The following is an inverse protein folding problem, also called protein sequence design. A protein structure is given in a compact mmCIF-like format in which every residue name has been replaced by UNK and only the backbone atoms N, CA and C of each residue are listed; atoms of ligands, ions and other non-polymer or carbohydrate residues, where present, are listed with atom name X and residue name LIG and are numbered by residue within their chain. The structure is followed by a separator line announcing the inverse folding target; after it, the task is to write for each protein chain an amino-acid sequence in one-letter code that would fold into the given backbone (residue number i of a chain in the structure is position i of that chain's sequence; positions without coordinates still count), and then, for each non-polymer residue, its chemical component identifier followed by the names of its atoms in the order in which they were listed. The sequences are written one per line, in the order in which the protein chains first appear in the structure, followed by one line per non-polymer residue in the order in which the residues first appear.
data_IF_143261697006
#
_entry.id   IF_143261697006
#
_cell.length_a   1.000
_cell.length_b   1.000
_cell.length_c   1.000
_cell.angle_alpha   90.00
_cell.angle_beta   90.00
_cell.angle_gamma   90.00
#
_symmetry.space_group_name_H-M   'P 1'
#
loop_
_entity.id
_entity.type
_entity.pdbx_description
1 polymer ?
#
# COMPACT_ATOMS: atom_id res chain seq x y z
N UNK A 1 24.88 -8.50 19.03
CA UNK A 1 24.14 -8.85 18.27
C UNK A 1 23.74 -8.40 17.11
N UNK A 2 24.72 -8.28 15.56
CA UNK A 2 23.99 -7.74 14.47
C UNK A 2 22.93 -8.24 14.00
N UNK A 3 21.97 -6.92 13.77
CA UNK A 3 20.70 -7.28 13.00
C UNK A 3 20.77 -8.33 11.48
N UNK A 4 20.20 -9.62 11.49
CA UNK A 4 20.02 -10.04 10.02
C UNK A 4 19.55 -9.30 9.14
N UNK A 5 20.58 -9.02 8.23
CA UNK A 5 20.18 -8.10 6.80
C UNK A 5 19.16 -8.64 6.24
N UNK A 6 17.97 -7.92 6.15
CA UNK A 6 16.49 -8.61 4.93
C UNK A 6 17.54 -8.78 4.05
N UNK A 7 16.63 -10.24 3.60
CA UNK A 7 17.01 -10.77 2.26
C UNK A 7 16.48 -9.36 1.24
N UNK A 8 17.08 -9.26 -0.12
CA UNK A 8 16.63 -8.27 -1.02
C UNK A 8 15.07 -8.66 -1.91
N UNK A 9 14.28 -7.64 -1.77
CA UNK A 9 12.88 -7.69 -2.13
C UNK A 9 13.28 -7.58 -3.58
N UNK A 10 12.11 -8.82 -4.30
CA UNK A 10 12.33 -8.77 -5.40
C UNK A 10 10.84 -7.59 -5.94
N UNK A 11 11.07 -6.72 -6.67
CA UNK A 11 9.98 -5.57 -7.28
C UNK A 11 10.05 -5.76 -9.04
N UNK A 12 9.01 -6.24 -9.69
CA UNK A 12 9.30 -6.30 -10.92
C UNK A 12 10.49 -7.17 -11.45
N UNK A 13 11.79 -6.60 -12.42
CA UNK A 13 12.55 -7.72 -12.23
C UNK A 13 13.76 -6.77 -11.87
N UNK A 14 13.96 -6.88 -10.46
CA UNK A 14 14.91 -5.83 -10.32
C UNK A 14 14.79 -5.99 -8.76
N UNK A 15 16.25 -7.02 -7.99
CA UNK A 15 16.16 -6.78 -6.44
C UNK A 15 16.32 -5.37 -5.79
N UNK A 16 15.12 -5.05 -5.14
CA UNK A 16 15.45 -4.17 -3.80
C UNK A 16 16.30 -4.08 -2.57
N UNK A 17 17.49 -3.53 -2.20
CA UNK A 17 17.92 -3.34 -1.12
C UNK A 17 17.30 -2.84 -0.22
N UNK A 18 16.35 -3.26 1.13
CA UNK A 18 16.23 -2.82 2.13
C UNK A 18 16.73 -2.87 3.38
N UNK A 19 18.49 -3.36 3.28
CA UNK A 19 19.29 -3.65 4.52
C UNK A 19 19.82 -1.74 5.36
N UNK A 20 18.73 -0.42 4.25
CA UNK A 20 19.17 0.73 5.09
C UNK A 20 17.68 1.33 4.83
N UNK A 21 17.05 2.45 5.37
CA UNK A 21 15.90 2.96 5.32
C UNK A 21 15.48 3.25 4.33
N UNK A 22 14.47 2.93 3.64
CA UNK A 22 13.66 3.41 2.15
C UNK A 22 12.11 4.37 2.71
N UNK A 23 12.42 5.54 2.48
CA UNK A 23 11.19 6.55 2.56
C UNK A 23 10.30 6.20 1.38
N UNK A 24 8.90 6.26 2.04
CA UNK A 24 8.14 6.04 1.45
C UNK A 24 7.31 7.37 1.32
N UNK A 25 7.36 8.18 -0.02
CA UNK A 25 6.53 9.46 -0.02
C UNK A 25 4.93 8.93 -0.44
N UNK A 26 3.89 9.58 0.38
CA UNK A 26 2.10 9.34 0.26
C UNK A 26 1.80 10.70 -0.59
N UNK A 27 1.39 9.84 -1.79
CA UNK A 27 0.21 10.44 -2.95
C UNK A 27 -1.43 10.36 -2.83
N UNK A 28 -1.96 10.93 -2.16
CA UNK A 28 -3.77 10.84 -1.61
C UNK A 28 -3.96 11.41 -3.01
N UNK A 29 -4.78 10.59 -3.87
CA UNK A 29 -5.64 10.99 -4.61
C UNK A 29 -7.08 11.46 -4.62
N UNK A 30 -6.96 12.57 -3.18
CA UNK A 30 -8.50 12.34 -3.01
C UNK A 30 -8.71 13.63 -3.38
N UNK A 31 -10.61 14.54 -3.26
CA UNK A 31 -10.71 15.52 -4.10
C UNK A 31 -10.28 16.99 -3.13
N UNK A 32 -9.71 16.56 -2.08
CA UNK A 32 -9.29 17.10 -0.62
C UNK A 32 -8.04 18.04 -0.84
N UNK A 33 -7.15 16.68 -1.50
CA UNK A 33 -5.94 16.94 -1.52
C UNK A 33 -5.66 17.54 -2.80
N UNK A 34 -6.66 17.11 -3.89
CA UNK A 34 -6.30 18.06 -5.52
C UNK A 34 -7.96 18.52 -5.58
N UNK A 35 -7.58 19.94 -6.11
CA UNK A 35 -8.98 20.37 -6.54
C UNK A 35 -10.00 19.45 -7.48
N UNK A 36 -11.13 19.14 -7.92
CA UNK A 36 -11.83 18.42 -8.15
C UNK A 36 -11.09 17.22 -9.32
N UNK A 37 -11.81 16.15 -9.64
CA UNK A 37 -11.33 15.12 -10.18
C UNK A 37 -10.68 15.65 -12.12
N UNK A 38 -9.92 15.62 -12.88
CA UNK A 38 -9.74 16.22 -14.13
C UNK A 38 -8.29 16.30 -13.87
N UNK A 39 -7.76 16.56 -15.33
CA UNK A 39 -6.22 16.54 -15.65
C UNK A 39 -5.64 17.31 -14.57
N UNK A 40 -5.60 18.30 -14.24
CA UNK A 40 -5.13 18.80 -12.95
C UNK A 40 -4.72 18.04 -12.18
N UNK A 41 -5.92 17.09 -11.83
CA UNK A 41 -5.20 15.89 -10.59
C UNK A 41 -3.76 15.05 -10.62
N UNK A 42 -3.99 14.52 -12.04
CA UNK A 42 -2.76 13.61 -12.43
C UNK A 42 -1.65 15.08 -12.55
N UNK A 43 -1.57 15.97 -13.13
CA UNK A 43 -0.45 16.51 -12.90
C UNK A 43 0.06 17.34 -12.00
N UNK A 44 -0.52 17.50 -10.88
CA UNK A 44 -0.31 17.84 -9.74
C UNK A 44 0.42 16.41 -9.17
N UNK A 45 -0.33 15.43 -9.08
CA UNK A 45 0.26 14.34 -8.88
C UNK A 45 1.24 13.72 -9.17
N UNK A 46 1.55 13.88 -10.30
CA UNK A 46 3.31 14.05 -11.35
C UNK A 46 4.45 14.99 -10.68
N UNK A 47 4.12 16.20 -10.37
CA UNK A 47 4.96 17.13 -9.78
C UNK A 47 4.98 17.07 -8.33
N UNK A 48 4.32 16.53 -7.69
CA UNK A 48 4.79 16.23 -5.98
C UNK A 48 5.37 14.62 -6.11
N UNK A 49 4.96 13.50 -6.83
CA UNK A 49 6.08 12.75 -7.17
C UNK A 49 7.11 13.00 -7.58
N UNK A 50 7.80 13.34 -8.42
CA UNK A 50 8.44 14.48 -8.86
C UNK A 50 9.87 14.90 -8.08
N UNK A 51 9.16 15.83 -6.94
CA UNK A 51 9.94 16.40 -5.76
C UNK A 51 10.20 15.18 -4.94
N UNK A 52 9.84 14.50 -4.07
CA UNK A 52 9.76 13.51 -3.32
C UNK A 52 11.07 12.50 -4.27
N UNK A 53 10.87 12.10 -5.31
CA UNK A 53 11.95 11.02 -5.98
C UNK A 53 13.02 12.29 -5.68
N UNK A 54 13.03 13.13 -5.89
CA UNK A 54 14.55 14.10 -5.93
C UNK A 54 14.81 13.97 -5.02
N UNK A 55 13.88 13.86 -3.83
CA UNK A 55 14.14 13.87 -2.17
C UNK A 55 14.66 13.58 -1.50
N UNK A 56 14.87 12.00 -1.98
CA UNK A 56 15.27 10.43 -2.14
C UNK A 56 14.17 9.83 -1.37
N UNK A 57 13.19 9.90 -1.76
CA UNK A 57 11.82 8.68 -1.65
C UNK A 57 11.88 7.37 -2.42
N UNK A 58 11.93 6.55 -2.26
CA UNK A 58 12.09 5.09 -2.57
C UNK A 58 10.75 4.29 -3.32
N UNK A 59 9.60 4.72 -2.59
CA UNK A 59 8.39 4.67 -2.90
C UNK A 59 7.86 5.79 -2.91
N UNK A 60 6.68 5.08 -4.14
CA UNK A 60 5.63 6.58 -3.88
C UNK A 60 4.45 5.81 -3.49
N UNK A 61 3.25 5.75 -2.31
CA UNK A 61 2.08 5.11 -1.95
C UNK A 61 1.14 6.18 -2.86
N UNK A 62 0.29 5.23 -3.45
CA UNK A 62 -0.73 5.89 -4.23
C UNK A 62 -1.94 5.67 -3.12
N UNK A 63 -3.27 6.79 -3.04
CA UNK A 63 -4.23 6.03 -2.32
C UNK A 63 -5.28 7.19 -2.75
N UNK A 64 -6.70 6.45 -2.99
CA UNK A 64 -7.88 6.94 -3.38
C UNK A 64 -9.07 7.12 -2.58
N UNK A 65 -8.88 6.05 -1.06
CA UNK A 65 -9.40 6.10 -0.14
C UNK A 65 -9.23 7.24 0.83
N UNK A 66 -9.43 8.13 1.41
CA UNK A 66 -9.17 8.46 3.24
C UNK A 66 -9.09 7.63 3.83
N UNK A 67 -7.96 7.09 4.72
CA UNK A 67 -8.04 6.09 6.08
C UNK A 67 -8.15 7.13 7.32
N UNK A 68 -8.61 8.16 7.31
CA UNK A 68 -8.44 9.19 8.66
C UNK A 68 -9.85 8.72 9.35
N UNK A 69 -9.76 9.04 10.59
CA UNK A 69 -10.86 9.20 11.65
C UNK A 69 -12.07 10.02 11.22
N UNK A 70 -12.89 9.49 10.86
CA UNK A 70 -14.42 10.16 10.27
C UNK A 70 -14.29 10.19 8.60
N UNK A 71 -13.62 9.75 8.12
CA UNK A 71 -13.51 10.12 6.46
C UNK A 71 -14.66 9.20 5.73
N UNK A 72 -15.37 9.92 4.92
CA UNK A 72 -16.49 9.24 4.15
C UNK A 72 -16.00 8.10 3.17
N UNK A 73 -16.83 6.87 3.41
CA UNK A 73 -16.20 5.47 2.57
C UNK A 73 -16.52 6.06 1.50
N UNK A 74 -15.66 5.92 0.45
CA UNK A 74 -15.33 5.96 -0.81
C UNK A 74 -16.16 4.72 -1.75
N UNK A 75 -16.75 4.82 -2.35
CA UNK A 75 -17.17 3.48 -3.23
C UNK A 75 -15.48 2.83 -3.98
N UNK A 76 -16.17 1.56 -4.37
CA UNK A 76 -14.77 1.05 -5.05
C UNK A 76 -14.47 1.54 -6.23
N UNK A 77 -15.68 1.55 -7.56
CA UNK A 77 -15.47 2.39 -8.86
C UNK A 77 -15.45 3.84 -8.71
N UNK A 78 -15.73 4.47 -7.37
CA UNK A 78 -14.84 5.91 -7.28
C UNK A 78 -13.51 6.14 -7.16
N UNK A 79 -12.78 5.01 -5.85
CA UNK A 79 -11.55 4.48 -5.78
C UNK A 79 -10.65 4.40 -7.21
N UNK A 80 -11.52 3.95 -7.47
CA UNK A 80 -10.62 3.06 -9.05
C UNK A 80 -10.40 4.53 -10.02
N UNK A 81 -11.30 5.11 -10.37
CA UNK A 81 -11.70 6.34 -10.86
C UNK A 81 -10.10 7.52 -10.30
N UNK A 82 -10.11 7.04 -9.21
CA UNK A 82 -8.51 8.14 -8.66
C UNK A 82 -7.72 7.76 -8.51
N UNK A 83 -7.14 6.22 -8.52
CA UNK A 83 -5.85 5.90 -8.74
C UNK A 83 -5.78 5.67 -9.58
N UNK A 84 -6.30 5.05 -10.69
CA UNK A 84 -5.76 4.45 -11.92
C UNK A 84 -4.99 5.31 -12.92
N UNK A 85 -5.93 6.78 -12.79
CA UNK A 85 -4.85 7.70 -13.92
C UNK A 85 -3.75 8.16 -13.24
N UNK A 86 -3.68 8.58 -12.06
CA UNK A 86 -2.57 8.41 -11.52
C UNK A 86 -1.13 7.42 -11.27
N UNK A 87 -1.78 5.95 -11.28
CA UNK A 87 -0.89 5.02 -11.32
C UNK A 87 -0.01 4.67 -13.23
N UNK A 88 -0.94 4.51 -14.27
CA UNK A 88 -0.45 5.13 -15.51
C UNK A 88 0.32 6.44 -15.67
N UNK A 89 -0.22 7.27 -14.92
CA UNK A 89 0.74 8.73 -15.45
C UNK A 89 2.52 8.75 -14.82
N UNK A 90 1.85 7.95 -13.14
CA UNK A 90 3.68 7.97 -12.36
C UNK A 90 4.61 6.48 -13.40
N UNK A 91 3.60 5.56 -13.89
CA UNK A 91 4.36 4.65 -14.38
C UNK A 91 4.79 4.84 -15.75
N UNK A 92 3.81 5.61 -16.31
CA UNK A 92 4.97 6.35 -17.73
C UNK A 92 5.72 7.34 -17.75
N UNK A 93 5.47 8.15 -16.65
CA UNK A 93 6.88 9.09 -16.16
C UNK A 93 7.81 8.95 -15.82
N UNK A 94 7.13 7.99 -14.37
CA UNK A 94 8.76 7.58 -13.74
C UNK A 94 8.88 6.05 -13.21
N UNK A 95 9.28 5.14 -14.56
CA UNK A 95 9.30 3.75 -14.74
C UNK A 95 10.15 2.85 -14.17
N UNK A 96 11.01 3.79 -13.24
CA UNK A 96 12.13 2.95 -12.29
C UNK A 96 11.74 3.44 -10.89
N UNK A 97 10.27 4.02 -10.45
CA UNK A 97 9.83 4.50 -9.18
C UNK A 97 9.30 3.10 -9.07
N UNK A 98 9.16 2.99 -7.30
CA UNK A 98 8.44 1.86 -7.16
C UNK A 98 7.17 2.63 -6.14
N UNK A 99 6.16 1.81 -7.04
CA UNK A 99 4.45 2.29 -7.25
C UNK A 99 4.00 1.32 -5.93
N UNK A 100 3.45 1.86 -4.80
CA UNK A 100 2.59 1.07 -4.31
C UNK A 100 1.25 1.81 -4.20
N UNK A 101 -0.20 0.77 -4.02
CA UNK A 101 -1.19 0.96 -3.96
C UNK A 101 -2.02 0.64 -2.10
N UNK A 102 -1.84 2.22 -1.56
CA UNK A 102 -2.94 2.16 -0.56
C UNK A 102 -3.97 1.54 -1.13
N UNK A 103 -4.53 0.30 -0.41
CA UNK A 103 -6.10 -0.29 -0.75
C UNK A 103 -6.45 -1.73 0.45
N UNK A 104 -7.81 -1.22 0.58
CA UNK A 104 -7.47 -2.53 1.86
C UNK A 104 -8.67 -3.80 0.28
N UNK A 105 -9.29 -3.32 -0.74
CA UNK A 105 -9.98 -3.88 -1.86
C UNK A 105 -9.15 -4.36 -2.80
N UNK A 106 -9.50 -5.73 -2.74
CA UNK A 106 -8.59 -6.84 -3.84
C UNK A 106 -8.90 -6.48 -5.47
N UNK A 107 -9.99 -5.45 -5.82
CA UNK A 107 -10.10 -5.24 -7.20
C UNK A 107 -9.37 -3.89 -7.21
N UNK A 108 -8.91 -3.08 -7.02
CA UNK A 108 -8.30 -1.93 -6.58
C UNK A 108 -7.29 -2.43 -6.68
N UNK A 109 -6.53 -3.36 -6.17
CA UNK A 109 -5.07 -3.79 -6.05
C UNK A 109 -4.62 -4.32 -7.17
N UNK A 110 -5.62 -5.06 -8.04
CA UNK A 110 -5.56 -5.96 -9.20
C UNK A 110 -5.03 -5.06 -10.01
N UNK A 111 -6.51 -4.11 -10.45
CA UNK A 111 -6.06 -3.36 -11.60
C UNK A 111 -5.06 -2.02 -11.16
N UNK A 112 -4.49 -1.62 -9.73
CA UNK A 112 -3.68 -0.75 -9.62
C UNK A 112 -2.73 -1.60 -10.46
N UNK A 113 -2.19 -2.84 -9.68
CA UNK A 113 -0.89 -3.65 -10.42
C UNK A 113 -0.90 -3.81 -12.08
N UNK A 114 -2.38 -4.01 -12.43
CA UNK A 114 -2.19 -4.28 -14.08
C UNK A 114 -1.80 -2.53 -14.49
N UNK A 115 -2.14 -1.52 -14.00
CA UNK A 115 -1.45 -0.44 -14.42
C UNK A 115 -0.39 0.44 -13.77
N UNK A 116 0.45 -0.69 -13.61
CA UNK A 116 2.09 -0.54 -13.30
C UNK A 116 2.10 -0.37 -11.66
N UNK A 117 1.64 -0.27 -10.84
CA UNK A 117 1.84 -0.29 -9.38
C UNK A 117 2.79 -1.74 -9.52
N UNK A 118 3.31 -2.09 -7.67
CA UNK A 118 4.41 -3.21 -7.79
C UNK A 118 4.62 -2.82 -6.45
N UNK A 119 3.80 -2.72 -5.57
CA UNK A 119 3.32 -3.09 -4.04
C UNK A 119 1.87 -3.05 -3.87
N UNK A 120 1.43 -3.81 -2.98
CA UNK A 120 0.29 -3.58 -2.32
C UNK A 120 0.50 -2.69 -1.02
N UNK A 121 -0.23 -1.96 -0.44
CA UNK A 121 0.00 -1.68 1.33
C UNK A 121 -1.69 -1.78 1.49
N UNK A 122 -1.89 -2.81 2.63
CA UNK A 122 -3.24 -2.99 2.80
C UNK A 122 -3.32 -2.85 4.40
N UNK A 123 -3.80 -1.55 4.73
CA UNK A 123 -4.33 -1.10 6.31
C UNK A 123 -5.05 -2.34 6.81
N UNK A 124 -5.89 -3.15 6.25
CA UNK A 124 -6.61 -4.22 6.76
C UNK A 124 -5.84 -5.57 7.04
N UNK A 125 -4.58 -5.70 6.51
CA UNK A 125 -4.04 -7.10 5.66
C UNK A 125 -4.98 -8.06 6.02
N UNK A 126 -5.59 -8.34 4.72
CA UNK A 126 -6.59 -8.70 4.24
C UNK A 126 -7.87 -9.44 4.84
N UNK A 127 -7.84 -8.84 5.85
CA UNK A 127 -9.28 -8.73 6.91
C UNK A 127 -10.68 -8.18 6.53
N UNK A 128 -10.44 -6.98 5.91
CA UNK A 128 -11.35 -6.16 5.36
C UNK A 128 -12.00 -6.65 3.85
N UNK A 129 -11.12 -7.32 3.33
CA UNK A 129 -11.59 -7.91 1.87
C UNK A 129 -11.33 -9.29 2.12
N UNK A 130 -11.60 -10.74 2.14
CA UNK A 130 -11.56 -11.75 2.26
C UNK A 130 -10.60 -12.03 0.61
N UNK A 131 -11.19 -11.62 -0.42
CA UNK A 131 -10.49 -12.13 -1.63
C UNK A 131 -8.91 -11.13 -2.18
N UNK A 132 -8.57 -10.48 -0.82
CA UNK A 132 -7.19 -9.43 -1.11
C UNK A 132 -5.98 -10.58 -1.00
N UNK A 133 -5.53 -11.20 0.16
CA UNK A 133 -4.52 -12.29 0.42
C UNK A 133 -4.77 -13.21 -1.14
N UNK A 134 -5.61 -14.24 -1.46
CA UNK A 134 -5.64 -14.56 -2.73
C UNK A 134 -5.41 -13.98 -3.89
N UNK A 135 -5.61 -12.53 -3.94
CA UNK A 135 -5.37 -11.96 -5.06
C UNK A 135 -3.79 -11.26 -4.98
N UNK A 136 -3.37 -10.62 -4.14
CA UNK A 136 -1.82 -10.61 -4.08
C UNK A 136 -0.74 -11.72 -4.31
N UNK A 137 -1.38 -12.84 -3.61
CA UNK A 137 -0.55 -14.01 -3.86
C UNK A 137 -0.69 -14.82 -5.49
N UNK A 138 -1.80 -14.07 -6.49
CA UNK A 138 -1.84 -14.38 -7.76
C UNK A 138 -1.13 -13.20 -8.32
N UNK A 139 -1.08 -11.84 -7.60
CA UNK A 139 -0.43 -10.90 -8.42
C UNK A 139 1.87 -11.17 -8.57
N UNK A 140 2.24 -11.67 -7.32
CA UNK A 140 3.57 -11.75 -6.91
C UNK A 140 3.46 -10.35 -6.48
N UNK A 141 3.33 -9.90 -5.99
CA UNK A 141 4.10 -8.17 -5.87
C UNK A 141 4.29 -7.96 -4.26
N UNK A 142 5.21 -7.57 -3.65
CA UNK A 142 5.38 -6.94 -2.51
C UNK A 142 3.56 -6.98 -1.39
N UNK A 143 3.66 -6.97 -0.50
CA UNK A 143 2.57 -6.67 0.37
C UNK A 143 2.52 -6.13 1.91
N UNK A 144 2.27 -5.08 2.48
CA UNK A 144 2.35 -4.36 3.72
C UNK A 144 1.22 -5.22 4.52
N UNK A 145 1.48 -5.76 5.35
CA UNK A 145 0.55 -6.00 6.59
C UNK A 145 0.54 -5.08 7.57
N UNK A 146 -0.60 -4.39 8.20
CA UNK A 146 -1.06 -3.36 9.22
C UNK A 146 -1.35 -3.83 10.29
N UNK A 147 -0.76 -3.81 11.39
CA UNK A 147 -2.37 -4.60 13.04
C UNK A 147 -2.83 -3.01 12.87
N UNK A 148 -4.58 -3.35 12.94
CA UNK A 148 -5.46 -2.33 13.16
C UNK A 148 -6.78 -2.80 13.77
N UNK A 149 -7.21 -2.30 15.22
CA UNK A 149 -8.32 -2.65 15.76
C UNK A 149 -9.56 -2.06 14.99
N UNK A 150 -10.76 -3.01 14.99
CA UNK A 150 -12.13 -2.40 14.31
C UNK A 150 -11.72 -1.81 12.72
N UNK A 151 -12.37 -0.71 12.45
CA UNK A 151 -12.35 -0.70 10.87
C UNK A 151 -11.00 0.73 11.00
N UNK A 152 -11.22 1.19 9.34
CA UNK A 152 -10.51 2.10 9.05
C UNK A 152 -11.31 3.26 10.06
N UNK A 153 -12.66 3.57 10.15
CA UNK A 153 -13.00 4.73 10.72
C UNK A 153 -13.04 4.48 12.21
N UNK A 154 -12.64 3.43 13.01
CA UNK A 154 -13.16 3.40 14.26
C UNK A 154 -11.56 2.89 14.71
N UNK A 155 -10.59 2.34 14.05
CA UNK A 155 -8.64 1.89 14.79
C UNK A 155 -8.63 3.15 15.65
N UNK A 156 -8.84 4.32 16.20
CA UNK A 156 -8.27 5.15 16.78
C UNK A 156 -9.47 5.48 18.08
N UNK A 157 -10.24 5.50 17.91
CA UNK A 157 -11.35 5.45 18.74
C UNK A 157 -11.42 4.50 20.13
N UNK A 158 -10.22 4.49 21.23
CA UNK A 158 -10.41 4.10 22.20
C UNK A 158 -9.68 2.68 22.09
N UNK A 159 -8.43 2.52 21.03
CA UNK A 159 -8.20 1.23 21.02
C UNK A 159 -7.45 0.46 22.52
N UNK A 160 -7.85 -0.76 22.91
CA UNK A 160 -7.81 -1.51 23.91
C UNK A 160 -7.04 -2.48 23.62
N UNK A 161 -5.32 -2.69 24.47
CA UNK A 161 -4.59 -3.73 24.83
C UNK A 161 -4.51 -3.78 26.55
N UNK A 162 -4.14 -5.92 26.43
CA UNK A 162 -3.71 -6.38 27.91
C UNK A 162 -2.28 -6.15 27.69
N UNK A 163 -1.70 -6.79 26.55
CA UNK A 163 -0.50 -6.52 26.59
C UNK A 163 -0.12 -5.92 25.07
N UNK A 164 -0.07 -4.83 24.13
CA UNK A 164 0.05 -4.36 22.97
C UNK A 164 1.16 -5.60 22.22
N UNK A 165 2.35 -5.66 23.17
CA UNK A 165 3.30 -5.67 22.17
C UNK A 165 2.97 -7.35 21.79
N UNK A 166 2.52 -8.06 22.73
CA UNK A 166 1.78 -9.88 22.42
C UNK A 166 0.65 -9.92 21.32
N UNK A 167 -0.23 -8.30 21.45
CA UNK A 167 -0.94 -8.80 20.70
C UNK A 167 -1.07 -8.13 19.22
N UNK A 168 -0.28 -7.43 18.85
CA UNK A 168 0.24 -6.80 17.65
C UNK A 168 1.18 -7.57 17.35
N UNK A 169 2.05 -8.29 17.71
CA UNK A 169 2.44 -9.92 17.16
C UNK A 169 2.27 -11.03 16.94
N UNK A 170 0.89 -11.39 17.76
CA UNK A 170 0.23 -12.24 17.33
C UNK A 170 -0.57 -11.81 16.53
N UNK A 171 -0.83 -11.07 15.92
CA UNK A 171 -1.86 -10.40 15.37
C UNK A 171 -1.27 -10.70 13.69
N UNK A 172 0.55 -10.07 13.65
CA UNK A 172 0.88 -9.45 12.69
C UNK A 172 1.60 -11.32 12.15
N UNK A 173 1.88 -12.32 12.89
CA UNK A 173 2.06 -13.55 12.90
C UNK A 173 0.82 -14.60 11.89
N UNK A 174 -0.60 -14.39 12.32
CA UNK A 174 -1.49 -14.99 11.97
C UNK A 174 -1.80 -14.67 10.81
N UNK A 175 -1.49 -13.30 10.50
CA UNK A 175 -1.49 -12.21 8.75
C UNK A 175 -0.70 -13.11 7.95
N UNK A 176 0.78 -13.21 8.41
CA UNK A 176 2.08 -14.31 7.85
C UNK A 176 1.52 -15.40 7.56
N UNK A 177 1.37 -15.94 8.77
CA UNK A 177 0.83 -17.85 8.46
C UNK A 177 -0.50 -17.57 7.18
N UNK A 178 -1.10 -16.72 6.89
CA UNK A 178 -2.23 -16.63 6.05
C UNK A 178 -1.86 -16.94 5.29
N UNK A 179 -1.12 -15.17 4.55
CA UNK A 179 -0.55 -14.98 3.74
C UNK A 179 0.36 -16.20 2.64
N UNK A 180 1.24 -17.07 3.35
CA UNK A 180 2.47 -18.16 3.21
C UNK A 180 1.58 -19.32 3.27
N UNK A 181 -0.22 -19.46 3.74
CA UNK A 181 -0.86 -20.71 3.27
C UNK A 181 -1.52 -20.30 1.62
N UNK A 182 -1.51 -18.72 1.38
CA UNK A 182 -2.43 -18.66 0.23
C UNK A 182 -1.15 -18.60 -0.74
N UNK A 183 0.23 -18.84 -0.22
CA UNK A 183 1.45 -18.59 -1.55
C UNK A 183 1.98 -17.72 -1.41
N UNK A 184 1.98 -16.41 -0.81
CA UNK A 184 3.11 -15.36 -0.82
C UNK A 184 4.55 -15.54 -0.08
N UNK A 185 5.43 -15.63 -0.88
CA UNK A 185 6.41 -16.04 -0.44
C UNK A 185 6.83 -15.01 0.91
N UNK A 186 7.45 -14.98 2.21
CA UNK A 186 7.83 -14.58 3.05
C UNK A 186 8.49 -12.97 2.86
N UNK A 187 9.74 -13.43 1.77
CA UNK A 187 10.32 -12.19 1.74
C UNK A 187 9.43 -11.10 0.39
N UNK A 188 8.32 -11.21 0.57
CA UNK A 188 7.36 -10.58 0.51
C UNK A 188 6.52 -9.53 0.62
N UNK A 189 6.69 -10.25 2.09
CA UNK A 189 5.61 -9.82 3.18
C UNK A 189 6.68 -8.41 3.59
N UNK A 190 5.87 -7.35 3.76
CA UNK A 190 6.36 -6.19 4.89
C UNK A 190 5.77 -6.58 6.21
N UNK A 191 6.36 -5.61 7.33
CA UNK A 191 5.09 -5.48 8.30
C UNK A 191 5.56 -4.53 9.10
#
# INVERSE_FOLDING_TARGET
MSRPTPDPMRVKDRLRDLAGPAVMGIINATPDSFHAASRVDVDEALRVAERMLNEGAAILDIGGASSRPGAVAVAETEELKRVLPVVEALQRRFPEAWLSIDTYRSTVAREAVAAGASMVNDIGAGLLDANMIPTVAMLHVPYVLMHMQGTPQTMQANPQYHNIVHEVKDFLQQRIQAAAAAGIAENRLVI
#
